data_IF_162093714863
#
_entry.id   IF_162093714863
#
_cell.length_a   1.000
_cell.length_b   1.000
_cell.length_c   1.000
_cell.angle_alpha   90.00
_cell.angle_beta   90.00
_cell.angle_gamma   90.00
#
_symmetry.space_group_name_H-M   'P 1'
#
loop_
_entity.id
_entity.type
_entity.pdbx_description
1 polymer ?
#
# COMPACT_ATOMS: atom_id res chain seq x y z
N UNK A 1 -7.50 -4.79 17.21
CA UNK A 1 -9.48 -4.58 16.21
C UNK A 1 -9.99 -5.74 16.47
N UNK A 2 -11.27 -5.43 16.28
CA UNK A 2 -12.17 -6.07 16.72
C UNK A 2 -12.18 -7.17 15.33
N UNK A 3 -12.74 -8.32 15.55
CA UNK A 3 -13.40 -9.40 14.72
C UNK A 3 -14.10 -8.89 13.72
N UNK A 4 -13.65 -9.15 12.19
CA UNK A 4 -14.91 -8.91 11.40
C UNK A 4 -15.26 -7.36 10.99
N UNK A 5 -14.60 -6.61 11.54
CA UNK A 5 -15.08 -5.06 11.68
C UNK A 5 -14.14 -4.43 10.31
N UNK A 6 -14.45 -3.37 9.83
CA UNK A 6 -13.67 -2.30 8.94
C UNK A 6 -13.11 -1.51 9.12
N UNK A 7 -12.24 -0.79 8.80
CA UNK A 7 -11.38 0.10 9.49
C UNK A 7 -10.04 1.07 7.91
N UNK A 8 -10.78 2.47 8.40
CA UNK A 8 -9.76 2.97 7.39
C UNK A 8 -8.68 3.29 7.64
N UNK A 9 -7.88 2.89 6.64
CA UNK A 9 -6.01 3.23 7.09
C UNK A 9 -5.75 4.15 6.14
N UNK A 10 -4.62 4.30 5.80
CA UNK A 10 -3.36 5.51 4.98
C UNK A 10 -2.34 5.07 4.93
N UNK A 11 -1.42 4.85 3.63
CA UNK A 11 -0.15 4.80 3.84
C UNK A 11 0.23 6.05 3.46
N UNK A 12 1.71 6.90 3.94
CA UNK A 12 2.27 7.84 3.11
C UNK A 12 3.51 7.35 2.41
N UNK A 13 3.58 7.97 0.89
CA UNK A 13 4.48 7.22 0.25
C UNK A 13 5.11 8.78 0.18
N UNK A 14 6.86 8.98 0.37
CA UNK A 14 7.53 10.22 -0.23
C UNK A 14 8.16 9.01 -1.70
N UNK A 15 8.09 10.23 -2.71
CA UNK A 15 8.75 10.40 -4.01
C UNK A 15 10.38 10.55 -3.69
N UNK A 16 11.53 9.87 -3.05
CA UNK A 16 12.70 10.47 -2.62
C UNK A 16 13.47 10.34 -3.97
N UNK A 17 13.48 9.85 -5.15
CA UNK A 17 13.86 9.72 -6.29
C UNK A 17 14.07 11.48 -6.90
N UNK A 18 14.71 11.12 -7.97
CA UNK A 18 15.34 12.17 -8.51
C UNK A 18 14.48 12.84 -9.45
N UNK A 19 13.22 11.67 -10.14
CA UNK A 19 12.06 12.31 -11.12
C UNK A 19 10.89 12.02 -10.65
N UNK A 20 10.17 13.45 -11.32
CA UNK A 20 8.31 13.07 -11.05
C UNK A 20 8.06 11.61 -11.53
N UNK A 21 6.64 11.20 -10.83
CA UNK A 21 6.32 10.35 -10.97
C UNK A 21 5.34 10.86 -11.89
N UNK A 22 5.54 9.93 -13.56
CA UNK A 22 4.94 10.37 -14.35
C UNK A 22 3.67 9.62 -14.90
N UNK A 23 2.69 10.23 -16.18
CA UNK A 23 1.43 9.16 -16.03
C UNK A 23 2.04 8.03 -17.27
N UNK A 24 3.07 7.85 -17.63
CA UNK A 24 3.50 6.75 -18.02
C UNK A 24 3.83 5.72 -17.60
N UNK A 25 3.37 5.64 -16.01
CA UNK A 25 4.03 4.57 -14.82
C UNK A 25 3.20 4.86 -13.77
N UNK A 26 2.20 3.53 -14.02
CA UNK A 26 1.45 3.22 -12.89
C UNK A 26 1.83 2.95 -11.67
N UNK A 27 2.13 4.39 -10.62
CA UNK A 27 2.60 4.13 -9.25
C UNK A 27 1.67 3.68 -8.38
N UNK A 28 1.46 2.92 -6.98
CA UNK A 28 0.94 2.78 -6.58
C UNK A 28 1.49 1.99 -5.34
N UNK A 29 0.63 1.41 -4.48
CA UNK A 29 0.78 0.24 -3.06
C UNK A 29 0.68 -0.66 -3.53
N UNK A 30 1.30 -1.91 -3.48
CA UNK A 30 0.36 -3.29 -3.12
C UNK A 30 0.50 -3.61 -1.90
N UNK A 31 -0.55 -4.79 -1.45
CA UNK A 31 -0.27 -5.45 -0.19
C UNK A 31 0.48 -6.79 -0.37
N UNK A 32 1.11 -7.64 0.22
CA UNK A 32 2.05 -8.05 0.06
C UNK A 32 1.32 -9.69 0.95
N UNK A 33 1.22 -10.74 0.21
CA UNK A 33 0.87 -12.21 0.99
C UNK A 33 -0.59 -12.08 0.99
N UNK A 34 -0.66 -12.36 2.28
CA UNK A 34 -2.04 -12.70 3.04
C UNK A 34 -2.33 -11.21 3.27
N UNK A 35 -1.71 -10.02 3.37
CA UNK A 35 -2.56 -8.60 3.09
C UNK A 35 -3.62 -8.61 2.40
N UNK A 36 -3.24 -9.02 0.82
CA UNK A 36 -4.43 -8.87 0.15
C UNK A 36 -5.63 -9.65 0.52
N UNK A 37 -5.80 -10.41 1.62
CA UNK A 37 -6.90 -10.65 1.93
C UNK A 37 -7.47 -9.75 3.07
N UNK A 38 -7.01 -8.53 3.61
CA UNK A 38 -8.02 -8.06 4.25
C UNK A 38 -8.31 -6.50 3.77
N UNK A 39 -8.16 -6.09 2.00
CA UNK A 39 -8.65 -5.16 1.22
C UNK A 39 -7.88 -4.96 -0.41
N UNK A 40 -7.53 -3.96 -0.71
CA UNK A 40 -7.46 -3.97 -1.67
C UNK A 40 -5.83 -4.19 -1.95
N UNK A 41 -5.63 -5.35 -3.41
CA UNK A 41 -4.71 -5.64 -3.17
C UNK A 41 -3.58 -4.19 -4.16
N UNK A 42 -4.12 -3.26 -4.68
CA UNK A 42 -3.70 -2.54 -5.22
C UNK A 42 -4.47 -1.29 -4.80
N UNK A 43 -3.27 -0.18 -4.68
CA UNK A 43 -3.83 1.11 -4.47
C UNK A 43 -3.12 1.96 -5.18
N UNK A 44 -3.82 2.62 -5.93
CA UNK A 44 -3.14 3.72 -7.09
C UNK A 44 -2.69 5.07 -6.60
N UNK A 45 -1.50 5.39 -6.53
CA UNK A 45 -1.16 6.99 -6.45
C UNK A 45 -1.28 7.44 -7.93
N UNK A 46 -1.86 9.12 -7.92
CA UNK A 46 -2.03 9.73 -8.88
C UNK A 46 -0.70 9.79 -9.72
N UNK A 47 -0.45 10.20 -11.30
CA UNK A 47 0.68 11.15 -11.37
C UNK A 47 0.98 12.44 -11.21
N UNK A 48 2.06 12.58 -10.86
CA UNK A 48 2.46 14.04 -10.74
C UNK A 48 2.91 14.47 -9.22
N UNK A 49 3.26 13.68 -8.83
CA UNK A 49 4.14 13.40 -7.74
C UNK A 49 5.33 14.00 -7.87
N UNK A 50 5.70 15.14 -7.65
CA UNK A 50 7.00 15.51 -7.84
C UNK A 50 8.13 14.95 -7.00
N UNK A 51 9.56 14.84 -7.40
CA UNK A 51 10.42 14.83 -6.79
C UNK A 51 10.12 15.02 -5.10
N UNK A 52 10.76 14.85 -4.20
CA UNK A 52 10.63 15.06 -2.79
C UNK A 52 8.96 15.25 -2.55
N UNK A 53 8.05 15.30 -3.01
CA UNK A 53 6.52 15.46 -2.36
C UNK A 53 6.57 13.93 -1.91
N UNK A 54 5.84 14.26 -0.67
CA UNK A 54 4.83 12.93 -0.69
C UNK A 54 3.51 13.05 -0.54
N UNK A 55 2.58 11.95 -0.83
CA UNK A 55 1.17 11.80 -1.16
C UNK A 55 0.74 10.45 -0.25
N UNK A 56 -0.68 10.72 0.77
CA UNK A 56 -1.29 10.09 1.41
C UNK A 56 -2.09 9.03 0.82
N UNK A 57 -2.21 7.81 0.67
CA UNK A 57 -3.28 6.88 0.37
C UNK A 57 -4.22 6.77 0.72
N UNK A 58 -5.74 6.41 1.05
CA UNK A 58 -6.68 6.44 1.62
C UNK A 58 -7.45 5.36 1.10
N UNK A 59 -7.30 4.07 2.18
CA UNK A 59 -8.24 2.96 1.70
C UNK A 59 -8.79 2.28 2.97
N UNK A 60 -9.67 1.15 2.91
CA UNK A 60 -10.02 0.47 3.93
C UNK A 60 -9.74 -1.02 4.00
N UNK A 61 -9.77 -1.54 5.10
CA UNK A 61 -9.62 -3.02 5.15
C UNK A 61 -10.54 -3.10 6.01
N UNK A 62 -10.46 -4.52 5.87
CA UNK A 62 -11.40 -5.94 6.87
C UNK A 62 -10.49 -6.80 7.85
N UNK A 63 -10.76 -6.77 9.09
CA UNK A 63 -10.22 -7.70 10.02
C UNK A 63 -10.74 -8.85 9.47
N UNK A 64 -10.15 -10.04 9.37
CA UNK A 64 -10.90 -11.69 9.98
C UNK A 64 -11.93 -11.66 10.84
N UNK A 65 -12.46 -12.62 10.72
CA UNK A 65 -13.28 -12.84 11.81
C UNK A 65 -12.67 -14.07 12.92
N UNK A 66 -11.37 -14.56 12.77
CA UNK A 66 -10.77 -15.43 13.64
C UNK A 66 -9.65 -14.34 14.24
N UNK A 67 -9.98 -14.72 15.73
CA UNK A 67 -9.23 -13.65 16.35
C UNK A 67 -7.79 -13.89 16.43
N UNK A 68 -6.59 -13.45 16.17
CA UNK A 68 -5.64 -13.73 16.14
C UNK A 68 -4.51 -12.20 16.17
N UNK A 69 -3.15 -12.93 15.90
CA UNK A 69 -1.91 -12.13 15.41
C UNK A 69 -1.55 -12.20 13.97
N UNK A 70 -1.76 -11.11 13.63
CA UNK A 70 -1.56 -11.40 11.65
C UNK A 70 -0.31 -9.97 11.41
N UNK A 71 0.42 -9.99 10.37
CA UNK A 71 1.48 -9.17 10.03
C UNK A 71 0.68 -8.91 8.61
N UNK A 72 0.77 -7.25 8.71
CA UNK A 72 0.24 -6.53 7.59
C UNK A 72 1.41 -6.49 6.62
N UNK A 73 1.57 -6.32 5.46
CA UNK A 73 3.16 -5.63 4.84
C UNK A 73 2.38 -4.88 3.21
N UNK A 74 2.71 -4.15 2.93
CA UNK A 74 2.44 -3.11 2.05
C UNK A 74 3.89 -2.87 1.06
N UNK A 75 4.12 -2.82 -0.17
CA UNK A 75 4.94 -2.35 -0.71
C UNK A 75 4.61 -1.49 -2.17
N UNK A 76 5.80 -0.52 -2.19
CA UNK A 76 5.73 0.50 -3.60
C UNK A 76 5.84 -0.27 -4.89
N UNK A 77 5.35 0.31 -5.65
CA UNK A 77 5.07 -0.47 -7.07
C UNK A 77 4.93 0.43 -8.31
N UNK A 78 6.13 0.14 -9.06
CA UNK A 78 5.95 1.14 -10.29
C UNK A 78 5.43 0.07 -11.33
N UNK A 79 4.59 0.09 -12.22
CA UNK A 79 4.21 -0.77 -13.68
C UNK A 79 4.31 0.32 -14.81
N UNK A 80 5.24 -0.36 -15.75
CA UNK A 80 4.29 0.32 -17.29
C UNK A 80 5.55 -0.58 -18.51
N UNK A 81 5.07 0.21 -19.84
CA UNK A 81 6.40 -0.70 -20.52
C UNK A 81 5.98 -2.08 -20.34
N UNK A 82 5.85 -3.05 -19.54
CA UNK A 82 6.18 -4.04 -19.61
C UNK A 82 6.98 -4.48 -18.14
N UNK A 83 6.98 -3.70 -17.88
CA UNK A 83 8.22 -4.15 -16.11
C UNK A 83 7.22 -3.70 -15.29
N UNK A 84 7.17 -4.49 -14.41
CA UNK A 84 6.83 -4.05 -12.47
C UNK A 84 8.44 -4.09 -12.03
N UNK A 85 8.35 -2.92 -11.05
CA UNK A 85 9.86 -3.01 -10.25
C UNK A 85 8.93 -2.12 -8.80
N UNK A 86 9.73 -2.98 -7.25
CA UNK A 86 8.97 -2.58 -6.63
C UNK A 86 10.61 -1.63 -5.79
N UNK A 87 9.81 -0.32 -5.20
CA UNK A 87 11.01 0.43 -4.85
C UNK A 87 10.34 1.23 -3.22
N UNK A 88 11.20 1.42 -2.71
CA UNK A 88 11.65 1.39 -0.96
C UNK A 88 11.06 0.51 -0.29
N UNK A 89 11.58 0.04 0.49
CA UNK A 89 11.18 -0.87 2.06
C UNK A 89 9.73 -1.87 2.38
N UNK A 90 9.50 -2.67 2.55
CA UNK A 90 7.98 -2.91 2.52
C UNK A 90 7.73 -2.44 3.69
N UNK A 91 6.80 -1.85 3.80
CA UNK A 91 5.92 -1.06 5.15
C UNK A 91 5.01 -2.57 5.80
N UNK A 92 5.62 -2.90 7.08
CA UNK A 92 5.19 -3.72 7.82
C UNK A 92 4.21 -3.49 8.89
N UNK A 93 3.46 -3.88 9.33
CA UNK A 93 2.76 -3.98 10.88
C UNK A 93 1.83 -5.19 11.33
N UNK A 94 2.50 -5.35 12.72
CA UNK A 94 1.35 -6.47 13.29
C UNK A 94 0.50 -5.97 13.73
N UNK A 95 -0.47 -6.34 13.84
CA UNK A 95 -2.21 -6.09 14.86
C UNK A 95 -2.51 -7.80 15.34
N UNK A 96 -3.25 -7.32 16.17
CA UNK A 96 -4.03 -8.11 16.89
C UNK A 96 -5.29 -7.88 16.77
N UNK A 97 -6.31 -8.65 16.27
CA UNK A 97 -7.76 -9.13 16.08
C UNK A 97 -7.99 -9.74 17.15
N UNK A 98 -8.95 -9.20 17.74
CA UNK A 98 -10.13 -9.67 18.88
C UNK A 98 -11.31 -9.97 18.55
#
# INVERSE_FOLDING_TARGET
MKAGSSYKVNITLLNDGSENWLDLHAVGIRAIGDTALWGPEWIPVPPGINSKQAYTVNFEINAPKIPGTYELSYQAVREGQGVSVTFGRPHKKAVTVR
#
